data_IF_393773490779
#
_entry.id   IF_393773490779
#
_cell.length_a   1.000
_cell.length_b   1.000
_cell.length_c   1.000
_cell.angle_alpha   90.00
_cell.angle_beta   90.00
_cell.angle_gamma   90.00
#
_symmetry.space_group_name_H-M   'P 1'
#
loop_
_entity.id
_entity.type
_entity.pdbx_description
1 polymer ?
#
# COMPACT_ATOMS: atom_id res chain seq x y z
N UNK A 1 -15.08 -34.79 -4.67
CA UNK A 1 -13.81 -34.14 -5.47
C UNK A 1 -13.39 -33.26 -5.37
N UNK A 2 -14.20 -31.92 -5.96
CA UNK A 2 -14.77 -30.51 -6.51
C UNK A 2 -13.75 -29.93 -5.40
N UNK A 3 -13.86 -30.01 -4.25
CA UNK A 3 -12.98 -29.05 -3.30
C UNK A 3 -11.36 -29.40 -2.97
N UNK A 4 -11.29 -30.92 -3.52
CA UNK A 4 -9.62 -31.69 -3.07
C UNK A 4 -9.06 -30.95 -3.71
N UNK A 5 -8.78 -30.96 -5.05
CA UNK A 5 -7.70 -29.79 -6.03
C UNK A 5 -7.63 -28.80 -5.91
N UNK A 6 -8.86 -28.12 -5.43
CA UNK A 6 -8.62 -26.73 -5.25
C UNK A 6 -7.70 -26.47 -4.18
N UNK A 7 -8.13 -27.19 -2.42
CA UNK A 7 -7.80 -27.03 -1.28
C UNK A 7 -5.68 -27.97 -1.21
N UNK A 8 -5.68 -28.26 -1.96
CA UNK A 8 -4.26 -29.19 -2.12
C UNK A 8 -3.35 -27.96 -2.56
N UNK A 9 -4.02 -27.46 -3.80
CA UNK A 9 -2.94 -26.57 -4.46
C UNK A 9 -2.93 -24.91 -3.48
N UNK A 10 -3.62 -25.05 -2.39
CA UNK A 10 -3.76 -23.91 -1.89
C UNK A 10 -2.76 -23.94 -0.27
N UNK A 11 -2.54 -25.17 0.29
CA UNK A 11 -2.10 -25.92 0.83
C UNK A 11 -0.56 -25.53 0.21
N UNK A 12 -0.30 -26.12 -0.77
CA UNK A 12 0.88 -26.32 -1.42
C UNK A 12 1.79 -24.78 -1.88
N UNK A 13 0.87 -24.04 -1.96
CA UNK A 13 0.95 -22.69 -2.68
C UNK A 13 1.23 -21.71 -1.86
N UNK A 14 0.31 -22.17 -0.95
CA UNK A 14 0.11 -20.26 0.03
C UNK A 14 0.82 -21.61 1.34
N UNK A 15 -0.21 -22.42 2.08
CA UNK A 15 0.42 -22.48 3.24
C UNK A 15 1.97 -23.03 3.56
N UNK A 16 2.54 -23.66 2.89
CA UNK A 16 3.94 -24.20 3.04
C UNK A 16 4.76 -22.85 2.82
N UNK A 17 4.85 -22.21 1.48
CA UNK A 17 5.87 -21.33 1.88
C UNK A 17 5.59 -20.25 2.77
N UNK A 18 4.21 -19.92 3.34
CA UNK A 18 4.42 -19.13 4.87
C UNK A 18 4.80 -19.88 5.83
N UNK A 19 4.70 -21.24 6.09
CA UNK A 19 5.04 -21.85 7.13
C UNK A 19 6.77 -22.02 7.18
N UNK A 20 7.26 -21.64 5.90
CA UNK A 20 8.92 -21.63 5.40
C UNK A 20 9.35 -19.85 6.21
N UNK A 21 8.49 -19.45 5.57
CA UNK A 21 8.60 -18.21 5.79
C UNK A 21 8.97 -17.80 7.40
N UNK A 22 8.08 -18.25 8.41
CA UNK A 22 8.19 -18.37 9.49
C UNK A 22 9.25 -19.23 9.99
N UNK A 23 9.76 -20.18 9.70
CA UNK A 23 11.17 -21.12 10.25
C UNK A 23 12.07 -20.27 9.81
N UNK A 24 12.18 -19.55 8.32
CA UNK A 24 13.07 -18.31 8.11
C UNK A 24 13.23 -17.30 8.73
N UNK A 25 12.42 -16.62 9.58
CA UNK A 25 12.27 -15.86 10.63
C UNK A 25 13.47 -15.95 11.47
N UNK A 26 13.24 -17.17 11.91
CA UNK A 26 14.43 -17.36 13.52
C UNK A 26 16.01 -18.09 12.77
N UNK A 27 16.12 -17.55 11.68
CA UNK A 27 17.27 -17.65 11.03
C UNK A 27 18.07 -16.88 10.15
N UNK A 28 19.20 -16.32 10.24
CA UNK A 28 20.12 -15.38 9.80
C UNK A 28 19.80 -15.75 8.43
N UNK A 29 19.27 -15.05 7.12
CA UNK A 29 19.26 -15.57 5.98
C UNK A 29 19.66 -13.84 5.00
N UNK A 30 19.96 -13.79 4.29
CA UNK A 30 20.03 -12.97 3.34
C UNK A 30 19.39 -12.38 1.90
N UNK A 31 18.71 -14.01 2.13
CA UNK A 31 17.54 -14.20 0.49
C UNK A 31 18.51 -14.39 -1.11
N UNK A 32 19.95 -14.75 -0.72
CA UNK A 32 20.84 -14.61 -1.96
C UNK A 32 21.47 -16.25 -2.25
N UNK A 33 21.60 -16.46 -0.91
CA UNK A 33 22.37 -17.91 -1.07
C UNK A 33 22.10 -18.84 0.29
N UNK A 34 21.31 -20.33 -0.01
CA UNK A 34 20.69 -21.15 0.97
C UNK A 34 21.77 -21.44 1.74
N UNK A 35 23.78 -21.68 1.37
CA UNK A 35 24.31 -22.33 2.43
C UNK A 35 24.62 -21.42 3.49
N UNK A 36 23.95 -19.72 2.87
CA UNK A 36 24.51 -18.88 4.37
C UNK A 36 23.17 -18.68 5.19
N UNK A 37 22.42 -20.01 5.27
CA UNK A 37 21.09 -19.95 6.12
C UNK A 37 21.82 -20.21 7.72
N UNK A 38 22.03 -19.51 8.99
CA UNK A 38 22.26 -19.53 9.74
C UNK A 38 21.36 -19.21 11.16
N UNK A 39 20.79 -20.24 11.93
CA UNK A 39 20.18 -20.51 12.86
C UNK A 39 20.26 -19.17 14.33
N UNK A 40 19.89 -18.43 14.13
CA UNK A 40 19.66 -17.01 15.08
C UNK A 40 18.50 -17.51 16.09
N UNK A 41 17.78 -17.96 16.43
CA UNK A 41 16.74 -18.51 17.39
C UNK A 41 16.13 -17.03 17.57
N UNK A 42 15.92 -16.47 18.68
CA UNK A 42 14.74 -15.46 18.77
C UNK A 42 15.74 -13.60 18.29
N UNK A 43 17.29 -13.69 18.12
CA UNK A 43 17.75 -12.96 18.30
C UNK A 43 17.62 -11.36 16.50
N UNK A 44 16.52 -11.91 15.72
CA UNK A 44 16.10 -11.13 14.87
C UNK A 44 14.71 -10.60 15.70
N UNK A 45 13.99 -10.96 16.61
CA UNK A 45 12.99 -10.17 17.09
C UNK A 45 13.18 -9.30 18.18
N UNK A 46 14.25 -9.65 19.07
CA UNK A 46 15.04 -8.63 19.78
C UNK A 46 15.54 -7.39 19.12
N UNK A 47 16.58 -7.22 17.96
CA UNK A 47 16.66 -6.77 17.05
C UNK A 47 15.85 -5.66 16.86
N UNK A 48 14.89 -6.29 16.14
CA UNK A 48 13.74 -5.47 15.63
C UNK A 48 12.37 -4.56 16.51
N UNK A 49 12.77 -4.86 17.83
CA UNK A 49 11.81 -4.20 19.23
C UNK A 49 13.13 -3.64 19.77
N UNK A 50 14.08 -4.02 19.74
CA UNK A 50 15.23 -2.94 20.80
C UNK A 50 16.16 -2.14 19.75
N UNK A 51 16.05 -2.50 18.66
CA UNK A 51 17.55 -1.25 18.26
C UNK A 51 17.21 -1.35 16.66
N UNK A 52 16.18 -1.43 16.18
CA UNK A 52 15.14 -0.61 14.99
C UNK A 52 14.26 0.32 15.31
N UNK A 53 14.72 1.78 15.67
CA UNK A 53 14.15 2.65 15.87
C UNK A 53 12.77 3.18 14.33
N UNK A 54 13.12 2.32 13.14
CA UNK A 54 12.17 2.43 12.12
C UNK A 54 11.22 1.37 12.24
N UNK A 55 10.91 0.58 12.95
CA UNK A 55 9.88 -0.50 12.74
C UNK A 55 8.74 -0.03 13.62
N UNK A 56 8.73 0.68 15.01
CA UNK A 56 7.66 1.86 15.35
C UNK A 56 7.16 2.92 14.49
N UNK A 57 8.23 3.45 13.85
CA UNK A 57 7.53 4.75 12.91
C UNK A 57 6.61 3.74 11.77
N UNK A 58 7.21 2.95 11.28
CA UNK A 58 6.58 1.59 10.09
C UNK A 58 4.91 1.46 10.85
N UNK A 59 5.24 1.33 11.62
CA UNK A 59 3.90 0.40 12.44
C UNK A 59 3.40 1.40 13.01
N UNK A 60 3.30 2.39 13.30
CA UNK A 60 2.93 3.55 13.84
C UNK A 60 1.71 4.11 11.96
N UNK A 61 2.99 4.32 10.97
CA UNK A 61 1.96 4.61 9.76
C UNK A 61 1.07 3.84 9.05
N UNK A 62 1.47 2.80 9.34
CA UNK A 62 0.78 1.26 8.95
C UNK A 62 -1.09 1.62 9.43
N UNK A 63 -0.49 1.56 10.74
CA UNK A 63 -1.56 1.69 11.82
C UNK A 63 -2.40 3.02 11.60
N UNK A 64 -2.43 4.24 11.02
CA UNK A 64 -3.25 5.49 10.91
C UNK A 64 -4.09 5.06 9.11
N UNK A 65 -3.02 4.82 8.53
CA UNK A 65 -3.47 3.78 7.13
C UNK A 65 -4.57 3.30 7.28
N UNK A 66 -4.74 2.22 7.88
CA UNK A 66 -5.38 0.72 8.37
C UNK A 66 -6.25 1.67 8.87
N UNK A 67 -6.71 2.47 9.97
CA UNK A 67 -7.58 3.57 10.51
C UNK A 67 -8.62 3.94 9.05
N UNK A 68 -7.64 4.91 8.96
CA UNK A 68 -7.91 5.80 7.73
C UNK A 68 -9.11 4.82 6.82
N UNK A 69 -8.08 4.04 5.70
CA UNK A 69 -8.90 3.54 5.35
C UNK A 69 -10.49 2.52 5.22
N UNK A 70 -10.17 1.86 6.69
CA UNK A 70 -11.60 1.26 7.46
C UNK A 70 -11.97 2.27 7.79
N UNK A 71 -12.01 3.29 8.26
CA UNK A 71 -13.25 4.30 8.66
C UNK A 71 -13.54 5.06 7.82
N UNK A 72 -13.03 5.58 6.77
CA UNK A 72 -13.10 6.99 6.33
C UNK A 72 -13.28 6.41 4.79
N UNK A 73 -12.09 5.90 4.17
CA UNK A 73 -12.17 5.29 3.00
C UNK A 73 -13.11 4.41 2.38
N UNK A 74 -13.20 3.29 3.00
CA UNK A 74 -14.18 2.21 2.56
C UNK A 74 -15.69 2.61 2.85
N UNK A 75 -16.10 3.40 3.94
CA UNK A 75 -17.70 3.62 3.92
C UNK A 75 -18.08 4.89 3.23
N UNK A 76 -17.20 5.39 2.90
CA UNK A 76 -17.01 7.04 1.43
C UNK A 76 -17.61 5.61 0.70
N UNK A 77 -16.31 4.86 0.20
CA UNK A 77 -16.13 4.11 -0.99
C UNK A 77 -18.38 3.24 -1.31
N UNK A 78 -18.33 2.58 -0.36
CA UNK A 78 -19.55 2.01 0.01
C UNK A 78 -20.97 2.96 -0.42
N UNK A 79 -20.85 4.16 0.15
CA UNK A 79 -22.06 5.65 0.36
C UNK A 79 -22.03 5.99 -0.97
N UNK A 80 -20.88 6.42 -1.76
CA UNK A 80 -20.83 6.73 -3.22
C UNK A 80 -21.37 5.36 -4.06
N UNK A 81 -21.20 4.19 -3.89
CA UNK A 81 -21.55 2.89 -4.77
C UNK A 81 -23.26 2.95 -4.34
N UNK A 82 -23.38 3.25 -3.26
CA UNK A 82 -25.10 3.30 -2.76
C UNK A 82 -25.70 3.82 -3.61
N UNK A 83 -25.33 5.14 -3.52
CA UNK A 83 -25.54 6.34 -4.62
C UNK A 83 -25.80 6.18 -5.58
N UNK A 84 -24.55 5.95 -6.16
CA UNK A 84 -24.80 4.94 -7.76
C UNK A 84 -25.70 4.41 -8.09
N UNK A 85 -26.17 3.06 -7.64
CA UNK A 85 -27.02 1.71 -7.28
C UNK A 85 -28.68 2.49 -7.42
N UNK A 86 -28.56 3.35 -7.43
CA UNK A 86 -30.23 4.31 -7.09
C UNK A 86 -30.50 4.51 -8.32
N UNK A 87 -29.47 4.50 -9.04
CA UNK A 87 -29.78 4.23 -10.73
C UNK A 87 -30.68 6.15 -10.90
N UNK A 88 -29.35 7.28 -10.07
CA UNK A 88 -29.67 8.43 -10.76
C UNK A 88 -29.71 8.79 -11.96
N UNK A 89 -30.45 10.20 -12.23
CA UNK A 89 -30.08 10.82 -13.35
C UNK A 89 -28.89 10.40 -14.37
N UNK A 90 -27.98 10.27 -15.25
CA UNK A 90 -27.10 10.06 -15.74
C UNK A 90 -25.91 9.30 -14.76
N UNK A 91 -26.51 7.91 -14.19
CA UNK A 91 -25.96 6.90 -12.99
C UNK A 91 -25.21 6.23 -14.07
N UNK A 92 -24.83 5.72 -15.89
CA UNK A 92 -24.29 5.14 -16.05
C UNK A 92 -22.90 6.02 -16.71
N UNK A 93 -22.62 7.13 -16.39
CA UNK A 93 -21.20 8.04 -16.56
C UNK A 93 -20.83 7.89 -15.34
N UNK A 94 -21.38 8.10 -14.50
CA UNK A 94 -21.01 8.16 -12.72
C UNK A 94 -20.33 7.24 -12.38
N UNK A 95 -21.21 5.74 -12.95
CA UNK A 95 -20.13 4.57 -13.07
C UNK A 95 -19.29 4.83 -13.92
N UNK A 96 -19.45 4.98 -15.01
CA UNK A 96 -18.57 5.11 -15.65
C UNK A 96 -16.69 5.57 -15.30
N UNK A 97 -17.21 6.79 -15.13
CA UNK A 97 -16.05 8.00 -13.96
C UNK A 97 -15.74 7.12 -12.56
N UNK A 98 -16.00 6.58 -12.17
CA UNK A 98 -15.75 5.84 -11.03
C UNK A 98 -14.92 4.59 -10.88
N UNK A 99 -15.00 4.21 -12.31
CA UNK A 99 -14.23 2.61 -12.84
C UNK A 99 -13.07 3.15 -13.64
N UNK A 100 -12.94 4.28 -14.25
CA UNK A 100 -11.64 4.58 -14.97
C UNK A 100 -10.13 4.40 -14.23
N UNK A 101 -10.11 4.84 -12.68
CA UNK A 101 -9.24 4.70 -12.13
C UNK A 101 -8.63 3.09 -11.54
N UNK A 102 -9.90 2.32 -11.69
CA UNK A 102 -9.72 1.05 -11.48
C UNK A 102 -9.12 -0.07 -11.95
N UNK A 103 -9.53 0.35 -13.25
CA UNK A 103 -9.37 -0.49 -14.62
C UNK A 103 -7.88 -0.12 -15.15
N UNK A 104 -7.40 0.95 -14.18
CA UNK A 104 -5.82 1.69 -15.15
C UNK A 104 -5.21 0.67 -14.13
N UNK A 105 -4.08 0.53 -14.56
CA UNK A 105 -2.75 -0.31 -13.46
C UNK A 105 -2.17 0.32 -12.45
N UNK A 106 -2.39 0.19 -11.47
CA UNK A 106 -1.13 0.49 -10.25
C UNK A 106 -0.08 1.33 -10.36
N UNK A 107 0.70 1.16 -11.62
CA UNK A 107 2.00 1.69 -12.37
C UNK A 107 1.43 2.97 -13.09
N UNK A 108 0.38 2.77 -13.51
CA UNK A 108 0.32 4.04 -14.60
C UNK A 108 -0.76 5.09 -13.56
N UNK A 109 -1.17 4.87 -12.64
CA UNK A 109 -1.80 5.63 -11.22
C UNK A 109 -0.36 6.03 -10.68
N UNK A 110 0.72 5.80 -10.24
CA UNK A 110 1.77 5.97 -9.69
C UNK A 110 2.50 6.78 -10.24
N UNK A 111 2.24 6.87 -11.92
CA UNK A 111 3.10 7.94 -12.57
C UNK A 111 2.20 8.70 -12.67
N UNK A 112 0.86 8.99 -12.62
CA UNK A 112 -0.22 10.25 -12.72
C UNK A 112 -0.11 11.16 -12.00
N UNK A 113 -0.04 10.57 -10.26
CA UNK A 113 0.15 10.78 -9.60
C UNK A 113 1.69 12.03 -8.96
N UNK A 114 2.94 11.25 -9.85
CA UNK A 114 4.34 11.62 -9.64
C UNK A 114 3.91 12.83 -10.21
N UNK A 115 3.36 12.71 -11.58
CA UNK A 115 3.26 14.01 -12.35
C UNK A 115 2.15 15.56 -11.97
N UNK A 116 1.22 14.72 -11.23
CA UNK A 116 0.10 15.84 -11.05
C UNK A 116 0.97 16.45 -9.21
N UNK A 117 2.11 15.69 -8.62
CA UNK A 117 2.74 15.87 -7.41
C UNK A 117 3.93 16.62 -7.63
N UNK A 118 4.20 17.20 -8.87
CA UNK A 118 5.45 17.34 -9.28
C UNK A 118 5.61 18.97 -8.81
N UNK A 119 6.31 19.36 -8.67
CA UNK A 119 6.92 20.92 -8.96
C UNK A 119 5.70 21.61 -9.90
N UNK A 120 5.46 21.43 -10.85
CA UNK A 120 4.65 22.09 -11.56
C UNK A 120 3.46 21.42 -12.19
N UNK A 121 3.24 20.17 -10.95
CA UNK A 121 1.92 19.67 -10.92
C UNK A 121 0.69 20.53 -11.05
N UNK A 122 -0.47 20.10 -11.43
CA UNK A 122 -1.99 20.47 -10.98
C UNK A 122 -1.67 20.62 -9.36
N UNK A 123 -1.52 19.91 -8.50
CA UNK A 123 -1.55 20.05 -7.29
C UNK A 123 -0.90 21.16 -6.50
N UNK A 124 0.32 21.68 -7.26
CA UNK A 124 0.81 22.98 -6.86
C UNK A 124 0.13 24.20 -7.25
N UNK A 125 -0.33 24.19 -8.12
CA UNK A 125 -1.10 25.36 -8.91
C UNK A 125 -2.31 25.82 -8.21
N UNK A 126 -3.24 24.47 -7.60
CA UNK A 126 -4.36 24.79 -7.07
C UNK A 126 -4.36 25.01 -5.70
N UNK A 127 -2.89 24.75 -4.73
CA UNK A 127 -2.47 25.52 -3.57
C UNK A 127 -1.76 26.66 -3.69
N UNK A 128 -1.50 27.31 -4.89
CA UNK A 128 -1.39 28.42 -4.94
C UNK A 128 0.44 28.97 -5.28
N UNK A 129 1.23 27.91 -5.66
CA UNK A 129 2.31 27.92 -6.35
C UNK A 129 2.60 27.01 -7.44
N UNK A 130 2.60 28.33 -8.33
CA UNK A 130 2.78 28.12 -10.10
C UNK A 130 3.91 28.17 -10.06
N UNK A 131 4.75 28.21 -9.53
CA UNK A 131 6.13 28.79 -10.02
C UNK A 131 7.11 27.07 -9.35
N UNK A 132 8.12 26.86 -10.02
CA UNK A 132 9.09 26.07 -9.31
C UNK A 132 9.93 26.28 -8.22
N UNK A 133 10.42 27.55 -8.26
CA UNK A 133 10.89 28.13 -6.90
C UNK A 133 10.04 28.12 -5.68
N UNK A 134 8.69 28.54 -5.67
CA UNK A 134 8.36 28.29 -4.35
C UNK A 134 7.58 26.87 -4.24
N UNK A 135 7.47 25.96 -5.16
CA UNK A 135 6.79 24.62 -5.05
C UNK A 135 7.09 23.74 -3.87
N UNK A 136 6.51 23.62 -3.07
CA UNK A 136 6.72 22.59 -1.50
C UNK A 136 7.38 21.37 -2.20
N UNK A 137 8.56 20.79 -1.92
CA UNK A 137 9.04 19.32 -2.34
C UNK A 137 8.71 17.88 -1.42
N UNK A 138 7.66 17.78 -2.12
CA UNK A 138 6.61 16.90 -1.41
C UNK A 138 7.10 15.58 -1.51
N UNK A 139 8.08 15.64 -2.63
CA UNK A 139 8.92 13.75 -2.48
C UNK A 139 10.16 14.23 -1.67
N UNK A 140 10.70 15.27 -1.16
CA UNK A 140 11.79 15.86 -1.10
C UNK A 140 11.66 16.01 0.52
N UNK A 141 10.38 16.16 1.21
CA UNK A 141 9.77 16.27 2.48
C UNK A 141 9.28 15.53 3.08
N UNK A 142 10.52 14.78 4.62
CA UNK A 142 10.31 13.31 4.87
C UNK A 142 8.40 13.48 5.77
N UNK A 143 7.94 14.88 5.95
CA UNK A 143 7.12 14.85 7.12
C UNK A 143 5.91 14.86 6.24
N UNK A 144 6.06 15.52 4.75
CA UNK A 144 4.25 15.38 3.83
C UNK A 144 4.85 13.58 2.59
N UNK A 145 5.76 13.59 2.37
CA UNK A 145 5.96 12.19 1.73
C UNK A 145 5.04 10.87 2.44
N UNK A 146 5.14 10.84 3.92
CA UNK A 146 4.41 9.99 4.70
C UNK A 146 2.89 9.52 3.86
N UNK A 147 2.26 10.56 4.02
CA UNK A 147 1.02 10.69 3.47
C UNK A 147 0.87 10.14 2.38
N UNK A 148 1.76 10.73 1.97
CA UNK A 148 1.53 10.95 -0.20
C UNK A 148 1.85 9.41 -0.99
N UNK A 149 2.80 8.91 -0.67
CA UNK A 149 3.00 7.77 -1.40
C UNK A 149 2.85 6.40 -0.83
N UNK A 150 2.49 6.23 0.53
CA UNK A 150 1.55 5.31 1.37
C UNK A 150 0.24 5.45 0.90
#
# INVERSE_FOLDING_TARGET
MFVGVPAFLHIVWVWIPALLTIALSFTYWNGVQLSNIRWAGLANYDTIFTASPQFYSALRNNTYWLLWFSFIATPLGVLLAYQVDRRIRGHKIYESVYYIPVVLSLAVIGIIWRFMLGPTGLVQVLLGYPGIEDAIPIFGNYSINTYVIL
#
